data_IF_790607180659
#
_entry.id   IF_790607180659
#
_cell.length_a   1.000
_cell.length_b   1.000
_cell.length_c   1.000
_cell.angle_alpha   90.00
_cell.angle_beta   90.00
_cell.angle_gamma   90.00
#
_symmetry.space_group_name_H-M   'P 1'
#
loop_
_entity.id
_entity.type
_entity.pdbx_description
1 polymer ?
#
# COMPACT_ATOMS: atom_id res chain seq x y z
N UNK A 1 10.59 -5.63 48.67
CA UNK A 1 11.41 -6.02 47.50
C UNK A 1 10.43 -7.24 46.67
N UNK A 2 9.05 -7.54 46.72
CA UNK A 2 8.51 -8.00 45.76
C UNK A 2 7.65 -7.27 44.70
N UNK A 3 7.64 -5.78 44.74
CA UNK A 3 5.92 -5.69 44.08
C UNK A 3 6.96 -5.57 43.23
N UNK A 4 7.97 -4.65 42.89
CA UNK A 4 8.80 -4.02 41.21
C UNK A 4 9.16 -4.97 40.21
N UNK A 5 9.02 -6.45 40.71
CA UNK A 5 8.79 -7.38 39.31
C UNK A 5 7.37 -7.40 38.97
N UNK A 6 6.65 -7.22 39.60
CA UNK A 6 5.46 -7.57 38.81
C UNK A 6 4.69 -5.57 38.39
N UNK A 7 5.66 -4.65 38.33
CA UNK A 7 5.41 -3.80 37.69
C UNK A 7 6.14 -3.51 36.26
N UNK A 8 7.53 -4.21 36.32
CA UNK A 8 8.39 -3.97 35.86
C UNK A 8 7.88 -5.37 34.21
N UNK A 9 7.46 -6.43 34.85
CA UNK A 9 6.50 -7.04 33.76
C UNK A 9 5.40 -6.86 32.86
N UNK A 10 4.45 -6.15 33.62
CA UNK A 10 3.14 -5.25 33.27
C UNK A 10 3.35 -4.03 32.22
N UNK A 11 4.55 -3.62 32.74
CA UNK A 11 5.21 -2.20 31.76
C UNK A 11 5.85 -2.85 30.54
N UNK A 12 6.52 -3.96 30.40
CA UNK A 12 7.03 -4.63 28.96
C UNK A 12 6.26 -5.01 28.36
N UNK A 13 4.65 -5.85 28.95
CA UNK A 13 3.83 -6.21 27.83
C UNK A 13 2.97 -5.50 27.47
N UNK A 14 2.74 -3.91 27.50
CA UNK A 14 2.56 -3.07 27.29
C UNK A 14 3.01 -2.28 26.27
N UNK A 15 4.36 -2.58 26.49
CA UNK A 15 4.81 -2.22 24.70
C UNK A 15 4.94 -2.86 23.55
N UNK A 16 4.04 -4.10 23.84
CA UNK A 16 4.14 -5.22 23.17
C UNK A 16 3.15 -4.87 22.01
N UNK A 17 1.75 -3.56 23.05
CA UNK A 17 0.80 -3.33 22.33
C UNK A 17 0.57 -2.49 21.05
N UNK A 18 2.06 -1.98 20.80
CA UNK A 18 2.03 -0.63 19.80
C UNK A 18 2.35 -1.48 19.00
N UNK A 19 2.28 -2.70 18.30
CA UNK A 19 2.92 -3.35 17.83
C UNK A 19 2.34 -3.78 15.79
N UNK A 20 0.85 -3.23 16.17
CA UNK A 20 0.51 -3.10 14.93
C UNK A 20 0.72 -1.76 13.92
N UNK A 21 1.35 -2.14 12.38
CA UNK A 21 0.81 -0.39 12.05
C UNK A 21 -0.46 -0.63 11.42
N UNK A 22 -1.04 0.84 11.61
CA UNK A 22 -2.03 0.92 11.10
C UNK A 22 -2.58 0.84 9.79
N UNK A 23 -3.98 0.75 9.18
CA UNK A 23 -4.04 0.53 8.21
C UNK A 23 -4.02 1.21 6.99
N UNK A 24 -3.19 2.13 7.34
CA UNK A 24 -3.20 3.52 6.27
C UNK A 24 -1.33 2.87 5.91
N UNK A 25 -0.84 3.09 7.11
CA UNK A 25 1.04 2.66 7.31
C UNK A 25 0.95 1.25 6.08
N UNK A 26 0.13 0.27 6.37
CA UNK A 26 0.45 -0.98 5.32
C UNK A 26 0.09 -0.75 3.95
N UNK A 27 -1.29 0.14 3.61
CA UNK A 27 -1.09 0.04 2.59
C UNK A 27 -0.73 1.24 1.83
N UNK A 28 0.35 2.26 2.37
CA UNK A 28 0.95 3.23 1.90
C UNK A 28 2.18 2.50 1.71
N UNK A 29 2.77 2.03 2.82
CA UNK A 29 3.80 0.43 1.92
C UNK A 29 3.94 -0.33 1.22
N UNK A 30 2.61 -1.07 1.04
CA UNK A 30 2.51 -1.72 -0.17
C UNK A 30 2.42 -1.02 -1.51
N UNK A 31 1.49 0.56 -1.52
CA UNK A 31 1.73 0.80 -2.81
C UNK A 31 3.51 1.37 -3.19
N UNK A 32 3.86 1.83 -1.81
CA UNK A 32 5.29 2.13 -2.29
C UNK A 32 6.13 1.24 -2.22
N UNK A 33 6.18 -0.12 -1.95
CA UNK A 33 6.69 -0.83 -2.28
C UNK A 33 6.39 -1.66 -3.95
N UNK A 34 4.96 -1.45 -4.29
CA UNK A 34 4.78 -1.47 -5.71
C UNK A 34 5.34 -0.67 -7.18
N UNK A 35 5.75 0.64 -5.93
CA UNK A 35 6.18 1.61 -7.22
C UNK A 35 7.64 0.89 -7.84
N UNK A 36 8.38 1.09 -6.42
CA UNK A 36 9.92 -0.18 -6.62
C UNK A 36 9.70 -1.01 -7.39
N UNK A 37 9.01 -1.92 -7.57
CA UNK A 37 8.93 -3.04 -8.52
C UNK A 37 8.77 -2.24 -9.60
N UNK A 38 7.64 -1.87 -10.31
CA UNK A 38 6.57 -1.17 -11.36
C UNK A 38 8.47 -0.06 -12.12
N UNK A 39 9.07 0.46 -11.16
CA UNK A 39 10.33 1.25 -11.75
C UNK A 39 11.45 0.61 -11.87
N UNK A 40 11.09 -0.25 -11.64
CA UNK A 40 12.38 -1.51 -11.91
C UNK A 40 12.69 -2.56 -13.42
N UNK A 41 11.14 -2.77 -13.20
CA UNK A 41 10.67 -3.35 -15.11
C UNK A 41 10.62 -2.46 -15.47
N UNK A 42 10.02 -0.71 -15.13
CA UNK A 42 10.43 -0.06 -16.69
C UNK A 42 11.40 -0.02 -17.14
N UNK A 43 12.53 0.36 -15.71
CA UNK A 43 13.76 0.78 -16.47
C UNK A 43 15.11 -0.96 -17.31
N UNK A 44 14.38 -1.99 -16.62
CA UNK A 44 14.82 -3.44 -17.35
C UNK A 44 14.18 -3.35 -18.38
N UNK A 45 12.53 -2.84 -19.07
CA UNK A 45 12.37 -3.37 -20.18
C UNK A 45 11.79 -2.07 -20.99
N UNK A 46 11.40 -0.91 -20.82
CA UNK A 46 11.90 0.79 -21.43
C UNK A 46 12.34 0.30 -22.98
N UNK A 47 13.83 -0.33 -23.34
CA UNK A 47 13.99 -0.14 -24.20
C UNK A 47 13.56 -0.92 -25.54
N UNK A 48 13.04 -2.51 -25.41
CA UNK A 48 12.24 -3.22 -25.40
C UNK A 48 10.77 -2.50 -25.53
N UNK A 49 10.23 -2.12 -24.91
CA UNK A 49 8.84 -1.49 -24.35
C UNK A 49 8.60 -0.20 -25.31
N UNK A 50 9.47 0.56 -25.85
CA UNK A 50 9.42 1.57 -26.80
C UNK A 50 9.03 1.58 -28.21
N UNK A 51 9.90 0.21 -28.75
CA UNK A 51 9.50 -0.24 -29.98
C UNK A 51 8.82 -1.66 -30.29
N UNK A 52 8.47 -1.93 -29.31
CA UNK A 52 7.71 -2.83 -29.52
C UNK A 52 6.26 -3.07 -28.20
N UNK A 53 5.42 -2.01 -28.31
CA UNK A 53 4.87 -1.68 -26.87
C UNK A 53 3.64 -2.70 -26.53
N UNK A 54 3.20 -3.83 -27.31
CA UNK A 54 2.05 -4.72 -27.63
C UNK A 54 2.59 -6.28 -26.94
N UNK A 55 3.87 -5.78 -26.55
CA UNK A 55 4.49 -7.37 -25.61
C UNK A 55 4.23 -7.87 -24.05
N UNK A 56 4.06 -8.86 -23.97
CA UNK A 56 2.73 -9.03 -22.85
C UNK A 56 3.64 -8.73 -21.62
N UNK A 57 4.57 -8.08 -21.39
CA UNK A 57 5.32 -7.77 -20.32
C UNK A 57 5.64 -6.26 -20.44
N UNK A 58 5.49 -5.65 -21.50
CA UNK A 58 4.85 -4.21 -21.52
C UNK A 58 3.91 -3.89 -21.47
N UNK A 59 2.67 -4.47 -21.70
CA UNK A 59 1.36 -4.33 -21.48
C UNK A 59 0.79 -4.92 -19.41
N UNK A 60 1.82 -5.76 -19.27
CA UNK A 60 1.61 -6.29 -17.65
C UNK A 60 2.31 -5.14 -16.96
N UNK A 61 3.40 -4.43 -17.10
CA UNK A 61 3.97 -3.12 -16.52
C UNK A 61 2.81 -2.09 -16.75
N UNK A 62 2.12 -1.90 -17.84
CA UNK A 62 1.26 -0.78 -18.10
C UNK A 62 -0.29 -1.39 -16.63
N UNK A 63 -0.81 -2.25 -16.73
CA UNK A 63 -1.88 -2.44 -16.00
C UNK A 63 -1.39 -2.54 -14.60
N UNK A 64 -0.02 -3.06 -14.13
CA UNK A 64 0.44 -2.84 -13.11
C UNK A 64 0.31 -1.08 -12.36
N UNK A 65 1.01 -0.36 -13.32
CA UNK A 65 1.10 1.52 -12.69
C UNK A 65 -0.58 1.56 -12.64
N UNK A 66 -1.31 0.80 -13.30
CA UNK A 66 -2.72 1.17 -13.41
C UNK A 66 -3.52 0.93 -12.23
N UNK A 67 -2.76 -0.37 -11.80
CA UNK A 67 -3.32 -0.56 -10.37
C UNK A 67 -3.13 -0.08 -9.35
N UNK A 68 -1.93 0.48 -9.31
CA UNK A 68 -1.27 1.22 -8.48
C UNK A 68 -1.70 2.68 -8.20
N UNK A 69 -1.83 2.64 -9.11
CA UNK A 69 -2.69 4.37 -9.37
C UNK A 69 -4.38 4.34 -8.81
N UNK A 70 -4.83 3.25 -9.32
CA UNK A 70 -6.05 3.28 -8.50
C UNK A 70 -6.12 2.78 -7.16
N UNK A 71 -4.60 1.80 -6.11
CA UNK A 71 -4.79 2.14 -5.07
C UNK A 71 -4.70 3.60 -4.41
N UNK A 72 -3.99 4.28 -5.22
CA UNK A 72 -3.41 5.74 -4.41
C UNK A 72 -4.85 6.26 -4.53
N UNK A 73 -5.53 6.02 -5.70
CA UNK A 73 -7.09 7.22 -5.72
C UNK A 73 -8.00 6.33 -4.87
N UNK A 74 -7.76 5.03 -4.48
CA UNK A 74 -8.46 4.29 -3.09
C UNK A 74 -8.61 4.97 -1.88
N UNK A 75 -6.83 4.89 -1.97
CA UNK A 75 -6.20 5.69 -0.94
C UNK A 75 -6.77 7.53 -0.53
N UNK A 76 -6.66 7.66 -1.88
CA UNK A 76 -7.33 9.29 -1.28
C UNK A 76 -8.33 9.68 -0.72
N UNK A 77 -9.49 8.70 -1.48
CA UNK A 77 -10.92 8.93 -1.27
C UNK A 77 -11.01 8.47 0.50
N UNK A 78 -10.11 7.61 0.83
CA UNK A 78 -9.98 6.81 2.17
C UNK A 78 -9.96 8.01 2.92
N UNK A 79 -8.22 8.83 2.80
CA UNK A 79 -8.01 9.65 3.59
C UNK A 79 -8.49 11.51 3.35
N UNK A 80 -9.30 11.38 2.51
CA UNK A 80 -9.38 13.03 1.77
C UNK A 80 -9.66 13.75 2.72
N UNK A 81 -9.73 15.20 2.52
CA UNK A 81 -9.79 15.96 3.67
C UNK A 81 -8.66 17.42 3.65
N UNK A 82 -9.05 18.25 4.10
CA UNK A 82 -7.99 19.49 4.10
C UNK A 82 -7.30 19.26 4.14
N UNK A 83 -5.74 19.38 2.73
CA UNK A 83 -4.51 19.08 3.44
C UNK A 83 -4.10 17.88 3.04
N UNK A 84 -4.55 17.02 2.82
CA UNK A 84 -4.12 15.60 2.29
C UNK A 84 -3.19 15.45 1.46
N UNK A 85 -3.71 16.09 0.40
CA UNK A 85 -2.75 16.06 -0.72
C UNK A 85 -1.25 17.13 -0.82
N UNK A 86 -1.44 17.45 0.84
CA UNK A 86 -0.30 18.68 0.68
C UNK A 86 0.33 17.94 2.18
N UNK A 87 0.31 16.08 2.27
CA UNK A 87 1.40 16.05 3.66
C UNK A 87 0.40 16.10 5.01
N UNK A 88 -0.53 16.27 4.90
CA UNK A 88 -1.62 16.62 5.64
C UNK A 88 -2.13 15.21 6.37
N UNK A 89 -2.61 15.24 7.54
CA UNK A 89 -3.12 13.98 8.28
C UNK A 89 -4.15 13.44 7.55
N UNK A 90 -4.40 11.91 7.41
CA UNK A 90 -5.69 11.11 6.77
C UNK A 90 -6.71 11.68 7.43
N UNK A 91 -7.71 11.72 6.93
CA UNK A 91 -9.24 12.41 7.83
C UNK A 91 -10.29 11.03 7.03
N UNK A 92 -10.14 10.12 7.62
CA UNK A 92 -11.31 8.93 7.20
C UNK A 92 -12.56 9.08 7.15
N UNK A 93 -13.71 8.89 6.95
CA UNK A 93 -15.64 8.58 6.75
C UNK A 93 -15.23 8.24 8.69
N UNK A 94 -16.00 9.56 9.25
CA UNK A 94 -16.57 9.73 10.40
C UNK A 94 -17.28 8.55 10.67
N UNK A 95 -18.55 8.58 9.62
CA UNK A 95 -19.77 7.39 9.68
C UNK A 95 -19.04 5.75 9.32
N UNK A 96 -19.25 4.63 10.20
CA UNK A 96 -18.84 3.58 10.03
C UNK A 96 -18.88 2.45 9.53
N UNK A 97 -20.18 3.12 8.63
CA UNK A 97 -20.74 2.21 7.49
C UNK A 97 -19.76 2.90 6.28
N UNK A 98 -19.58 4.25 6.33
CA UNK A 98 -18.65 4.50 5.26
C UNK A 98 -17.07 4.60 5.10
N UNK A 99 -16.62 4.31 6.38
CA UNK A 99 -15.26 3.94 6.77
C UNK A 99 -15.40 2.21 6.81
N UNK A 100 -16.20 1.19 6.55
CA UNK A 100 -16.01 -0.11 6.32
C UNK A 100 -15.93 -0.02 4.76
N UNK A 101 -16.82 0.56 3.92
CA UNK A 101 -17.20 0.31 2.65
C UNK A 101 -15.38 1.08 2.01
N UNK A 102 -15.03 2.55 2.44
CA UNK A 102 -14.13 2.99 1.86
C UNK A 102 -12.70 2.29 2.22
N UNK A 103 -12.35 1.53 3.22
CA UNK A 103 -11.68 0.71 4.33
C UNK A 103 -11.39 -1.41 2.76
N UNK A 104 -12.84 -1.52 2.72
CA UNK A 104 -13.31 -2.47 1.31
C UNK A 104 -12.78 -2.25 0.14
N UNK A 105 -12.71 -1.14 -0.34
CA UNK A 105 -12.37 -0.55 -1.93
C UNK A 105 -11.21 -0.18 -1.49
N UNK A 106 -10.24 0.23 -0.48
CA UNK A 106 -8.92 0.07 -0.61
C UNK A 106 -8.19 -1.27 -0.46
N UNK A 107 -9.13 -2.04 0.49
CA UNK A 107 -8.08 -3.64 0.59
C UNK A 107 -8.33 -4.08 -0.60
N UNK A 108 -9.40 -4.30 -1.79
CA UNK A 108 -9.79 -4.83 -3.20
C UNK A 108 -8.48 -4.17 -4.31
N UNK A 109 -8.80 -2.83 -3.65
CA UNK A 109 -7.33 -2.09 -5.41
C UNK A 109 -5.98 -2.62 -4.69
N UNK A 110 -5.65 -2.60 -3.14
CA UNK A 110 -4.70 -3.26 -3.02
C UNK A 110 -4.38 -4.67 -3.14
N UNK A 111 -5.18 -5.29 -3.23
CA UNK A 111 -5.21 -7.02 -3.71
C UNK A 111 -5.10 -6.98 -4.91
N UNK A 112 -5.83 -6.41 -5.76
CA UNK A 112 -5.50 -6.64 -6.93
C UNK A 112 -3.99 -5.78 -7.87
N UNK A 113 -3.78 -4.82 -7.29
CA UNK A 113 -2.29 -4.43 -6.88
C UNK A 113 -1.54 -5.31 -6.86
N UNK A 114 -1.44 -6.06 -5.53
CA UNK A 114 -0.43 -6.95 -4.97
C UNK A 114 -0.74 -8.36 -6.15
N UNK A 115 -1.76 -8.83 -6.49
CA UNK A 115 -1.47 -9.37 -7.48
C UNK A 115 -0.75 -9.50 -8.87
N UNK A 116 -1.12 -8.31 -9.45
CA UNK A 116 -0.37 -7.88 -10.53
C UNK A 116 1.31 -7.95 -10.41
N UNK A 117 1.48 -7.03 -9.58
CA UNK A 117 2.93 -7.14 -8.90
C UNK A 117 3.64 -8.06 -8.53
N UNK A 118 3.13 -9.28 -8.04
CA UNK A 118 3.38 -10.64 -7.72
C UNK A 118 3.99 -11.32 -9.61
N UNK A 119 3.09 -10.80 -10.35
CA UNK A 119 3.36 -11.32 -11.80
C UNK A 119 4.52 -10.51 -12.55
N UNK A 120 4.59 -9.37 -12.61
CA UNK A 120 5.72 -8.51 -12.78
C UNK A 120 7.54 -8.51 -11.77
N UNK A 121 7.17 -9.13 -10.73
CA UNK A 121 8.60 -9.84 -10.27
C UNK A 121 8.65 -10.81 -10.53
N UNK A 122 7.93 -12.08 -11.09
CA UNK A 122 7.94 -12.99 -11.79
C UNK A 122 8.90 -12.94 -13.00
N UNK A 123 8.65 -11.39 -14.14
CA UNK A 123 9.82 -11.57 -15.40
C UNK A 123 10.75 -10.60 -14.74
N UNK A 124 11.04 -10.32 -13.28
CA UNK A 124 12.51 -9.54 -13.41
C UNK A 124 13.70 -10.62 -12.63
N UNK A 125 12.62 -11.56 -11.98
CA UNK A 125 13.81 -12.73 -11.88
C UNK A 125 14.69 -13.35 -13.19
#
# INVERSE_FOLDING_TARGET
MKNWIVTFVLAVSLLFLAGCPKFEENVEAAIAGAGGVIQEAVEKYEPACVPEPDKDVCQLIKRAAALQRSAIDAMNLYCGGPGWNEDGPCNPPDSKDALNHAKERVRSAVNDMNEIIANVQGWLK
#
